data_IF_969854527413
#
_entry.id   IF_969854527413
#
_cell.length_a   1.000
_cell.length_b   1.000
_cell.length_c   1.000
_cell.angle_alpha   90.00
_cell.angle_beta   90.00
_cell.angle_gamma   90.00
#
_symmetry.space_group_name_H-M   'P 1'
#
loop_
_entity.id
_entity.type
_entity.pdbx_description
1 polymer ?
#
# COMPACT_ATOMS: atom_id res chain seq x y z
N UNK A 1 13.09 11.78 -14.21
CA UNK A 1 12.83 10.15 -13.46
C UNK A 1 13.80 9.18 -14.27
N UNK A 2 15.11 8.86 -13.78
CA UNK A 2 15.93 7.99 -14.27
C UNK A 2 15.10 6.47 -13.95
N UNK A 3 15.72 5.54 -14.26
CA UNK A 3 15.37 4.03 -14.59
C UNK A 3 15.29 3.32 -12.74
N UNK A 4 17.15 4.08 -12.55
CA UNK A 4 17.03 3.78 -11.17
C UNK A 4 16.26 4.42 -9.87
N UNK A 5 15.89 5.50 -10.16
CA UNK A 5 14.71 5.38 -8.71
C UNK A 5 13.63 4.97 -9.26
N UNK A 6 13.26 4.33 -10.07
CA UNK A 6 11.73 3.65 -10.27
C UNK A 6 12.20 2.31 -9.57
N UNK A 7 13.71 2.15 -9.73
CA UNK A 7 13.89 0.44 -9.18
C UNK A 7 14.14 0.89 -7.44
N UNK A 8 14.22 2.01 -7.19
CA UNK A 8 14.71 2.64 -5.77
C UNK A 8 13.03 2.56 -4.96
N UNK A 9 12.06 3.35 -5.69
CA UNK A 9 10.82 2.80 -5.02
C UNK A 9 10.17 1.86 -4.98
N UNK A 10 10.76 0.88 -6.05
CA UNK A 10 10.09 -0.92 -5.62
C UNK A 10 10.93 -0.78 -4.72
N UNK A 11 11.92 -0.69 -4.03
CA UNK A 11 12.57 -1.24 -2.89
C UNK A 11 12.01 -0.92 -2.32
N UNK A 12 11.81 0.35 -1.86
CA UNK A 12 11.47 0.66 -0.20
C UNK A 12 10.53 -0.26 0.25
N UNK A 13 10.68 -0.60 1.49
CA UNK A 13 9.81 -1.56 2.11
C UNK A 13 8.03 -1.30 2.32
N UNK A 14 8.28 -0.04 2.24
CA UNK A 14 6.23 0.26 2.24
C UNK A 14 6.07 0.29 1.08
N UNK A 15 6.47 0.34 0.00
CA UNK A 15 5.56 -0.01 -1.10
C UNK A 15 6.22 -1.44 -1.76
N UNK A 16 7.07 -1.96 -1.11
CA UNK A 16 6.53 -3.90 -1.15
C UNK A 16 5.21 -3.97 -0.23
N UNK A 17 5.27 -3.22 0.74
CA UNK A 17 3.70 -3.69 2.13
C UNK A 17 2.61 -3.38 0.77
N UNK A 18 2.64 -2.14 0.13
CA UNK A 18 1.87 -1.54 -0.45
C UNK A 18 0.73 -2.24 -1.62
N UNK A 19 2.11 -3.24 -2.50
CA UNK A 19 1.95 -3.85 -3.59
C UNK A 19 1.24 -5.48 -3.08
N UNK A 20 1.68 -6.05 -1.64
CA UNK A 20 1.24 -7.03 -1.14
C UNK A 20 -0.39 -6.85 -0.46
N UNK A 21 -0.29 -6.09 -0.21
CA UNK A 21 -2.03 -5.33 0.36
C UNK A 21 -3.02 -5.21 -0.75
N UNK A 22 -2.21 -4.52 -1.84
CA UNK A 22 -2.72 -4.31 -3.09
C UNK A 22 -3.67 -5.39 -3.54
N UNK A 23 -2.32 -6.49 -3.82
CA UNK A 23 -2.97 -7.96 -4.46
C UNK A 23 -3.37 -8.47 -3.79
N UNK A 24 -4.02 -8.46 -2.13
CA UNK A 24 -4.60 -9.03 -1.75
C UNK A 24 -5.60 -8.82 -1.31
N UNK A 25 -6.37 -7.55 -1.46
CA UNK A 25 -7.77 -6.77 -1.57
C UNK A 25 -8.41 -7.08 -3.49
N UNK A 26 -7.02 -7.22 -4.56
CA UNK A 26 -7.77 -7.34 -5.75
C UNK A 26 -8.14 -9.00 -5.75
N UNK A 27 -7.41 -9.71 -5.55
CA UNK A 27 -7.37 -11.34 -5.05
C UNK A 27 -9.04 -11.45 -4.45
N UNK A 28 -9.48 -10.37 -3.33
CA UNK A 28 -10.51 -10.49 -2.71
C UNK A 28 -10.77 -11.16 -1.54
N UNK A 29 -9.10 -11.32 -0.92
CA UNK A 29 -8.93 -11.54 0.70
C UNK A 29 -9.24 -10.52 1.30
N UNK A 30 -9.79 -10.98 2.84
CA UNK A 30 -10.33 -10.32 3.67
C UNK A 30 -9.17 -10.01 4.42
N UNK A 31 -9.27 -8.58 4.52
CA UNK A 31 -7.81 -7.62 4.78
C UNK A 31 -8.48 -7.05 6.25
N UNK A 32 -7.47 -7.16 7.30
CA UNK A 32 -7.81 -6.05 8.37
C UNK A 32 -7.66 -4.90 8.36
N UNK A 33 -8.53 -3.80 8.95
CA UNK A 33 -8.33 -3.08 8.95
C UNK A 33 -7.29 -2.00 9.10
N UNK A 34 -6.40 -2.40 10.79
CA UNK A 34 -5.08 -2.53 11.18
C UNK A 34 -4.29 -2.94 10.05
N UNK A 35 -4.16 -3.77 9.47
CA UNK A 35 -3.03 -3.99 8.33
C UNK A 35 -2.66 -3.18 7.56
N UNK A 36 -4.01 -2.67 6.79
CA UNK A 36 -3.80 -1.43 5.81
C UNK A 36 -4.04 -0.54 6.20
N UNK A 37 -4.12 0.36 7.55
CA UNK A 37 -3.85 1.48 8.11
C UNK A 37 -2.43 1.07 8.52
N UNK A 38 -1.48 0.33 9.30
CA UNK A 38 -0.06 0.42 9.34
C UNK A 38 0.62 0.54 7.67
N UNK A 39 0.03 -0.12 6.72
CA UNK A 39 0.49 0.29 5.69
C UNK A 39 0.23 1.78 4.98
N UNK A 40 -0.58 2.69 5.38
CA UNK A 40 -0.90 3.64 4.94
C UNK A 40 -0.42 4.56 5.85
N UNK A 41 0.52 4.54 6.73
CA UNK A 41 0.93 5.12 7.85
C UNK A 41 2.42 5.15 7.64
N UNK A 42 2.99 4.06 7.12
CA UNK A 42 4.21 4.31 6.93
C UNK A 42 4.26 4.52 4.95
N UNK A 43 3.50 4.34 4.30
CA UNK A 43 3.31 5.51 3.24
C UNK A 43 3.58 6.69 3.32
N UNK A 44 2.78 7.22 4.81
CA UNK A 44 2.53 8.76 4.68
C UNK A 44 4.21 9.19 5.43
N UNK A 45 4.63 8.43 5.85
CA UNK A 45 5.79 8.97 6.89
C UNK A 45 7.10 8.89 5.84
N UNK A 46 6.79 7.93 4.35
CA UNK A 46 8.13 8.19 3.53
C UNK A 46 7.79 9.16 2.63
N UNK A 47 6.55 9.86 2.43
CA UNK A 47 6.05 10.48 1.41
C UNK A 47 5.80 10.10 0.43
N UNK A 48 5.03 8.99 0.86
CA UNK A 48 4.23 8.46 -0.56
C UNK A 48 2.71 8.71 -0.35
N UNK A 49 2.38 9.61 -0.54
CA UNK A 49 0.99 10.17 -0.40
C UNK A 49 0.34 9.26 -1.11
N UNK A 50 0.03 9.43 -3.00
CA UNK A 50 -0.83 9.10 -3.15
C UNK A 50 -1.30 7.64 -3.49
N UNK A 51 -0.31 6.62 -2.84
CA UNK A 51 0.07 5.39 -2.67
C UNK A 51 -1.27 5.37 -1.70
N UNK A 52 -0.40 6.34 -0.24
CA UNK A 52 -2.01 6.07 1.03
C UNK A 52 -3.06 6.49 0.74
N UNK A 53 -3.29 7.44 -0.37
CA UNK A 53 -5.09 8.12 -0.59
C UNK A 53 -5.44 7.01 -1.49
N UNK A 54 -4.56 6.37 -2.19
CA UNK A 54 -5.08 4.99 -3.35
C UNK A 54 -5.85 3.47 -2.37
N UNK A 55 -5.10 3.49 -1.62
CA UNK A 55 -5.24 2.60 -0.68
C UNK A 55 -6.35 2.88 0.12
N UNK A 56 -6.23 4.48 1.11
CA UNK A 56 -7.99 4.28 1.83
C UNK A 56 -8.85 4.51 0.73
N UNK A 57 -8.84 4.95 -0.46
CA UNK A 57 -10.01 4.97 -1.18
C UNK A 57 -10.73 3.68 -1.82
N UNK A 58 -9.55 2.31 -1.43
CA UNK A 58 -9.98 1.03 -1.78
C UNK A 58 -11.13 0.73 -1.01
N UNK A 59 -12.43 0.24 -2.12
CA UNK A 59 -13.35 -0.10 -0.82
C UNK A 59 -12.94 -1.95 -0.91
N UNK A 60 -12.10 -1.87 0.81
CA UNK A 60 -12.24 -3.05 1.24
C UNK A 60 -13.07 -3.35 1.81
N UNK A 61 -13.51 -5.07 1.22
CA UNK A 61 -14.57 -5.85 2.44
C UNK A 61 -13.35 -5.92 3.79
N UNK A 62 -13.79 -4.67 4.99
CA UNK A 62 -13.20 -4.71 5.94
C UNK A 62 -13.53 -5.99 6.83
N UNK A 63 -14.16 -6.61 6.49
CA UNK A 63 -15.64 -7.25 7.49
C UNK A 63 -15.64 -8.74 7.21
N UNK A 64 -15.20 -9.57 8.16
CA UNK A 64 -15.75 -10.48 9.49
C UNK A 64 -15.13 -10.54 10.78
#
# INVERSE_FOLDING_TARGET
MNQQEIYALHSHPAMQEYHAIVKQIEAGYPMHPREVQDVVDALLEEGFHFQAERLGRMKINWDR
#
